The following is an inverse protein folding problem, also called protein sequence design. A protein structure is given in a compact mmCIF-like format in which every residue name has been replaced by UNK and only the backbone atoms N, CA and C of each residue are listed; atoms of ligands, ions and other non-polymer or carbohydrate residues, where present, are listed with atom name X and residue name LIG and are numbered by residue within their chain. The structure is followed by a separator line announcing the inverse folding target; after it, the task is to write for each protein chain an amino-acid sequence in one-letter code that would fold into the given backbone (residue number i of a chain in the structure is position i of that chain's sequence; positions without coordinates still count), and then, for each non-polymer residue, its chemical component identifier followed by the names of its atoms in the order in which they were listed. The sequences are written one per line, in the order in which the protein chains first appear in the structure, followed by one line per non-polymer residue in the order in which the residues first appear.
data_IF_639772842822
#
_entry.id   IF_639772842822
#
_cell.length_a   1.000
_cell.length_b   1.000
_cell.length_c   1.000
_cell.angle_alpha   90.00
_cell.angle_beta   90.00
_cell.angle_gamma   90.00
#
_symmetry.space_group_name_H-M   'P 1'
#
loop_
_entity.id
_entity.type
_entity.pdbx_description
1 polymer ?
#
# COMPACT_ATOMS: atom_id res chain seq x y z
N UNK A 1 11.14 -13.89 18.06
CA UNK A 1 10.84 -14.77 17.05
C UNK A 1 12.24 -14.82 16.82
N UNK A 2 13.05 -16.10 16.36
CA UNK A 2 14.68 -16.60 15.79
C UNK A 2 14.86 -16.83 15.08
N UNK A 3 13.39 -17.44 14.45
CA UNK A 3 13.23 -17.92 12.97
C UNK A 3 13.25 -16.87 11.72
N UNK A 4 12.88 -15.63 12.05
CA UNK A 4 12.87 -14.77 11.47
C UNK A 4 13.78 -13.26 11.28
N UNK A 5 14.32 -12.72 10.53
CA UNK A 5 14.77 -11.57 10.82
C UNK A 5 13.48 -10.42 10.93
N UNK A 6 14.36 -8.95 12.34
CA UNK A 6 13.11 -8.60 13.03
C UNK A 6 13.27 -7.23 13.32
N UNK A 7 14.74 -6.75 12.84
CA UNK A 7 15.62 -5.51 12.59
C UNK A 7 16.36 -5.56 11.27
N UNK A 8 16.59 -4.32 9.98
CA UNK A 8 17.05 -4.62 9.66
C UNK A 8 18.10 -4.01 9.82
N UNK A 9 19.28 -3.83 8.66
CA UNK A 9 20.89 -3.46 8.81
C UNK A 9 20.93 -1.61 9.37
N UNK A 10 19.55 -0.85 8.80
CA UNK A 10 19.38 0.25 9.16
C UNK A 10 18.65 0.28 10.27
N UNK A 11 18.16 -0.24 11.11
CA UNK A 11 17.56 -0.31 12.82
C UNK A 11 16.08 -0.06 12.33
N UNK A 12 15.55 -0.18 11.52
CA UNK A 12 14.00 0.08 10.90
C UNK A 12 13.36 -2.07 11.85
N UNK A 13 12.38 -1.84 12.44
CA UNK A 13 11.99 -3.20 12.72
C UNK A 13 10.95 -3.41 11.35
N UNK A 14 10.95 -5.04 11.61
CA UNK A 14 10.71 -5.98 10.30
C UNK A 14 9.12 -6.38 11.60
N UNK A 15 8.24 -5.74 11.33
CA UNK A 15 6.76 -6.27 11.69
C UNK A 15 6.17 -7.57 11.23
N UNK A 16 6.38 -8.61 12.18
CA UNK A 16 5.66 -9.80 12.39
C UNK A 16 5.32 -10.09 13.31
N UNK A 17 4.10 -10.83 13.77
CA UNK A 17 3.14 -11.54 14.34
C UNK A 17 4.25 -11.58 15.98
N UNK A 18 3.73 -11.81 16.94
CA UNK A 18 4.62 -11.98 17.91
C UNK A 18 6.26 -10.55 18.50
N UNK A 19 6.27 -9.45 17.35
CA UNK A 19 6.98 -8.66 17.48
C UNK A 19 6.95 -7.42 18.38
N UNK A 20 5.32 -7.23 18.76
CA UNK A 20 4.98 -5.95 19.15
C UNK A 20 3.58 -6.78 20.02
N UNK A 21 3.22 -5.57 21.12
CA UNK A 21 2.40 -5.79 22.08
C UNK A 21 1.32 -4.79 21.65
N UNK A 22 0.40 -5.23 21.03
CA UNK A 22 -1.08 -4.68 20.44
C UNK A 22 -1.57 -3.51 21.67
N UNK A 23 -1.76 -3.85 22.85
CA UNK A 23 -2.31 -3.19 23.87
C UNK A 23 -1.66 -1.70 24.73
N UNK A 24 0.02 -2.27 24.43
CA UNK A 24 0.59 -0.97 24.46
C UNK A 24 0.88 0.11 23.31
N UNK A 25 0.97 -0.46 22.21
CA UNK A 25 0.32 0.08 20.67
C UNK A 25 -0.82 1.22 20.73
N UNK A 26 -1.55 0.45 20.99
CA UNK A 26 -3.11 0.82 21.42
C UNK A 26 -3.35 2.25 22.24
N UNK A 27 -2.94 1.88 23.16
CA UNK A 27 -2.99 2.92 24.23
C UNK A 27 -2.24 3.84 24.04
N UNK A 28 -1.48 4.03 23.30
CA UNK A 28 -0.02 4.55 22.85
C UNK A 28 -0.69 6.09 22.18
N UNK A 29 -1.33 5.11 20.81
CA UNK A 29 -2.13 5.71 19.65
C UNK A 29 -3.43 6.48 19.54
N UNK A 30 -4.37 5.73 20.49
CA UNK A 30 -5.75 6.57 20.93
C UNK A 30 -5.22 7.80 21.53
N UNK A 31 -4.09 8.32 22.14
CA UNK A 31 -4.14 9.32 23.05
C UNK A 31 -3.81 10.02 21.92
N UNK A 32 -3.17 10.08 20.81
CA UNK A 32 -2.40 11.07 19.84
C UNK A 32 -3.90 11.47 18.82
N UNK A 33 -5.11 10.83 18.73
CA UNK A 33 -6.17 11.04 17.50
C UNK A 33 -5.91 10.94 16.47
N UNK A 34 -5.27 10.17 16.24
CA UNK A 34 -4.91 10.09 14.55
C UNK A 34 -5.15 10.06 13.27
N UNK A 35 -5.32 10.38 12.26
CA UNK A 35 -6.45 10.05 11.35
C UNK A 35 -5.90 9.65 10.49
N UNK A 36 -5.94 8.27 10.00
CA UNK A 36 -5.02 7.28 8.88
C UNK A 36 -6.33 7.48 7.28
N UNK A 37 -5.65 7.85 6.94
CA UNK A 37 -6.00 7.33 5.21
C UNK A 37 -5.66 6.14 4.80
N UNK A 38 -6.50 5.65 3.70
CA UNK A 38 -6.72 4.50 3.32
C UNK A 38 -6.83 4.91 1.73
N UNK A 39 -6.07 4.66 0.51
CA UNK A 39 -6.45 4.93 -0.47
C UNK A 39 -6.16 3.58 -1.64
N UNK A 40 -7.21 3.31 -2.46
CA UNK A 40 -7.34 2.07 -3.40
C UNK A 40 -8.16 2.72 -4.66
N UNK A 41 -7.90 1.92 -5.83
CA UNK A 41 -8.56 2.13 -6.65
C UNK A 41 -9.12 0.79 -7.52
N UNK A 42 -10.32 1.47 -7.65
CA UNK A 42 -10.85 0.16 -8.31
C UNK A 42 -11.47 0.80 -10.06
N UNK A 43 -10.35 0.70 -11.15
CA UNK A 43 -10.85 1.27 -12.73
C UNK A 43 -11.10 0.09 -13.13
N UNK A 44 -11.87 -0.06 -14.04
CA UNK A 44 -12.35 -0.60 -15.20
C UNK A 44 -13.09 -2.29 -14.63
N UNK A 45 -12.52 -3.45 -14.85
CA UNK A 45 -13.23 -4.85 -14.29
C UNK A 45 -13.63 -4.73 -12.24
N UNK A 46 -12.06 -3.99 -11.89
CA UNK A 46 -11.49 -4.01 -10.78
C UNK A 46 -13.37 -3.41 -9.44
N UNK A 47 -14.08 -3.34 -9.99
CA UNK A 47 -15.04 -2.60 -9.54
C UNK A 47 -15.71 -3.91 -8.51
N UNK A 48 -15.53 -5.17 -9.07
CA UNK A 48 -16.43 -6.49 -8.56
C UNK A 48 -15.10 -6.91 -6.84
N UNK A 49 -14.26 -6.17 -6.83
CA UNK A 49 -13.47 -6.28 -5.57
C UNK A 49 -14.19 -5.30 -4.63
N UNK A 50 -14.66 -4.43 -4.79
CA UNK A 50 -15.14 -3.15 -3.67
C UNK A 50 -15.74 -3.92 -2.68
N UNK A 51 -16.70 -4.67 -2.75
CA UNK A 51 -17.43 -5.23 -1.59
C UNK A 51 -16.59 -5.94 -0.17
N UNK A 52 -15.74 -7.10 -1.35
CA UNK A 52 -15.22 -7.79 -0.59
C UNK A 52 -13.99 -7.27 0.24
N UNK A 53 -13.23 -5.93 0.15
CA UNK A 53 -12.13 -5.17 0.14
C UNK A 53 -12.63 -4.36 1.04
N UNK A 54 -13.40 -3.56 1.24
CA UNK A 54 -14.68 -2.74 2.15
C UNK A 54 -14.52 -3.21 3.24
N UNK A 55 -15.57 -4.47 3.12
CA UNK A 55 -16.17 -5.31 4.31
C UNK A 55 -14.97 -5.58 5.04
N UNK A 56 -13.77 -6.00 4.24
CA UNK A 56 -12.84 -6.65 4.98
C UNK A 56 -11.91 -5.47 6.25
N UNK A 57 -11.63 -4.91 4.83
CA UNK A 57 -10.98 -3.71 5.69
C UNK A 57 -11.18 -2.62 6.57
N UNK A 58 -12.20 -2.47 6.69
CA UNK A 58 -13.61 -1.98 7.76
C UNK A 58 -13.89 -3.08 9.14
N UNK A 59 -13.54 -4.02 8.92
CA UNK A 59 -13.33 -4.84 10.16
C UNK A 59 -11.67 -4.84 10.80
N UNK A 60 -10.87 -4.92 9.99
CA UNK A 60 -9.71 -5.54 10.47
C UNK A 60 -8.43 -4.16 10.35
N UNK A 61 -8.86 -3.46 9.89
CA UNK A 61 -7.62 -2.26 9.48
C UNK A 61 -7.92 -0.99 10.07
N UNK A 62 -7.15 -0.93 11.47
CA UNK A 62 -6.99 0.39 12.74
C UNK A 62 -8.89 -0.15 13.27
N UNK A 63 -9.25 -1.15 13.25
CA UNK A 63 -9.88 -0.90 13.92
C UNK A 63 -10.09 -0.33 15.29
N UNK A 64 -11.39 0.67 15.84
CA UNK A 64 -11.15 1.27 16.87
C UNK A 64 -10.29 2.97 17.20
N UNK A 65 -9.42 2.81 15.69
CA UNK A 65 -9.10 4.17 14.94
C UNK A 65 -9.84 5.11 14.24
N UNK A 66 -9.56 6.00 13.84
CA UNK A 66 -10.48 6.86 12.96
C UNK A 66 -9.75 6.60 11.46
N UNK A 67 -10.77 6.19 10.54
CA UNK A 67 -9.53 5.50 9.30
C UNK A 67 -10.92 6.53 7.83
N UNK A 68 -10.12 7.05 7.10
CA UNK A 68 -10.73 7.65 6.27
C UNK A 68 -10.50 6.54 4.94
N UNK A 69 -10.92 5.95 4.15
CA UNK A 69 -10.59 5.33 3.21
C UNK A 69 -11.40 6.38 1.67
N UNK A 70 -10.46 6.49 1.23
CA UNK A 70 -10.61 7.32 -0.15
C UNK A 70 -10.71 6.26 -1.44
N UNK A 71 -11.72 5.80 -2.04
CA UNK A 71 -11.71 5.09 -3.24
C UNK A 71 -11.81 5.87 -4.70
N UNK A 72 -10.89 5.27 -5.44
CA UNK A 72 -10.67 6.05 -6.76
C UNK A 72 -11.48 4.87 -7.22
N UNK A 73 -12.26 5.40 -8.47
CA UNK A 73 -13.41 4.04 -9.24
C UNK A 73 -13.70 5.22 -10.36
N UNK A 74 -13.77 4.50 -11.65
CA UNK A 74 -14.22 4.95 -12.69
C UNK A 74 -15.60 4.67 -12.68
N UNK A 75 -16.41 3.64 -12.13
CA UNK A 75 -17.64 3.40 -11.86
C UNK A 75 -17.95 3.47 -10.30
N UNK A 76 -18.70 4.88 -9.90
CA UNK A 76 -18.87 5.35 -8.56
C UNK A 76 -20.04 4.77 -8.45
N UNK A 77 -21.13 4.36 -9.38
CA UNK A 77 -22.62 3.80 -9.22
C UNK A 77 -22.71 2.86 -9.11
N UNK A 78 -21.34 1.86 -9.17
CA UNK A 78 -21.39 0.48 -8.55
C UNK A 78 -20.67 0.52 -6.99
N UNK A 79 -20.21 1.29 -6.27
CA UNK A 79 -20.11 1.32 -4.70
C UNK A 79 -21.00 0.87 -4.00
N UNK A 80 -21.35 -0.26 -3.76
CA UNK A 80 -23.02 -0.41 -2.88
C UNK A 80 -23.26 0.32 -2.15
N UNK A 81 -24.41 0.24 -1.03
CA UNK A 81 -24.09 1.48 0.05
C UNK A 81 -23.29 0.05 1.48
N UNK A 82 -22.37 -0.12 1.27
CA UNK A 82 -21.45 -0.36 2.32
C UNK A 82 -21.48 0.13 4.08
N UNK A 83 -22.02 -0.66 5.19
CA UNK A 83 -21.94 -0.25 6.42
C UNK A 83 -20.77 0.06 7.12
N UNK A 84 -20.28 1.38 7.15
CA UNK A 84 -18.96 1.48 7.78
C UNK A 84 -19.10 1.58 9.48
N UNK A 85 -18.23 0.98 10.16
CA UNK A 85 -18.00 1.63 11.81
C UNK A 85 -18.30 2.81 11.61
N UNK A 86 -18.65 3.35 13.03
CA UNK A 86 -18.75 4.47 13.19
C UNK A 86 -17.33 5.64 13.28
N UNK A 87 -16.46 4.78 13.19
CA UNK A 87 -14.77 5.40 13.20
C UNK A 87 -14.27 5.71 12.35
N UNK A 88 -15.02 4.88 10.80
CA UNK A 88 -14.48 4.82 9.30
C UNK A 88 -15.68 5.68 8.53
N UNK A 89 -14.76 6.02 7.45
CA UNK A 89 -15.59 7.01 6.65
C UNK A 89 -15.16 6.34 5.24
N UNK A 90 -15.91 6.34 4.30
CA UNK A 90 -15.74 6.15 3.31
C UNK A 90 -16.15 7.57 2.13
N UNK A 91 -15.13 7.91 0.97
CA UNK A 91 -14.74 9.14 0.04
C UNK A 91 -14.65 8.19 -1.09
N UNK A 92 -15.96 8.60 -1.95
CA UNK A 92 -15.57 7.70 -3.35
C UNK A 92 -15.26 8.99 -4.31
N UNK A 93 -13.90 8.69 -4.95
CA UNK A 93 -13.58 9.60 -5.62
C UNK A 93 -13.36 9.26 -7.35
N UNK A 94 -14.21 10.16 -8.19
CA UNK A 94 -14.25 9.94 -9.18
C UNK A 94 -13.20 9.96 -10.51
N UNK A 95 -12.88 8.77 -11.20
CA UNK A 95 -11.91 9.20 -11.96
C UNK A 95 -12.00 8.76 -13.62
N UNK A 96 -11.58 9.48 -14.30
CA UNK A 96 -12.04 9.70 -15.56
C UNK A 96 -11.72 8.03 -16.34
N UNK A 97 -12.86 7.11 -16.89
CA UNK A 97 -12.47 6.57 -17.81
C UNK A 97 -11.91 6.99 -19.16
N UNK A 98 -10.30 6.74 -19.35
CA UNK A 98 -10.09 7.22 -20.68
C UNK A 98 -9.69 6.03 -21.57
N UNK A 99 -9.20 5.84 -22.68
CA UNK A 99 -9.74 4.55 -23.90
C UNK A 99 -8.01 3.98 -23.59
N UNK A 100 -7.32 4.17 -23.30
CA UNK A 100 -6.24 3.96 -22.65
C UNK A 100 -5.19 3.53 -21.39
N UNK A 101 -5.04 2.12 -21.20
CA UNK A 101 -4.39 1.85 -19.88
C UNK A 101 -2.89 2.56 -19.70
N UNK A 102 -2.84 3.38 -20.70
CA UNK A 102 -1.25 4.06 -21.29
C UNK A 102 -1.47 5.11 -20.83
N UNK A 103 -2.43 6.11 -20.46
CA UNK A 103 -2.90 7.09 -20.15
C UNK A 103 -2.33 7.09 -18.97
N UNK A 104 -1.73 8.29 -18.91
CA UNK A 104 -0.82 8.88 -17.09
C UNK A 104 -1.97 9.74 -16.88
N UNK A 105 -3.09 9.79 -17.17
CA UNK A 105 -4.29 10.22 -16.01
C UNK A 105 -4.75 9.25 -15.48
N UNK A 106 -4.10 7.66 -15.34
CA UNK A 106 -4.91 6.78 -14.78
C UNK A 106 -3.50 6.12 -13.81
N UNK A 107 -2.62 6.94 -13.96
CA UNK A 107 -1.39 6.45 -13.14
C UNK A 107 -1.64 6.68 -11.52
N UNK A 108 -1.35 5.43 -11.01
CA UNK A 108 -1.92 5.54 -9.45
C UNK A 108 -1.08 6.52 -8.96
N UNK A 109 0.41 6.70 -8.91
CA UNK A 109 1.32 7.72 -8.46
C UNK A 109 0.95 8.89 -8.53
N UNK A 110 0.61 9.29 -9.98
CA UNK A 110 0.26 10.58 -10.06
C UNK A 110 -1.28 10.83 -9.26
N UNK A 111 -2.25 10.26 -9.84
CA UNK A 111 -3.38 10.75 -8.85
C UNK A 111 -2.86 10.68 -7.42
N UNK A 112 -2.53 9.38 -6.86
CA UNK A 112 -2.29 9.90 -5.84
C UNK A 112 -1.37 10.86 -4.76
N UNK A 113 -0.31 11.23 -5.62
CA UNK A 113 0.87 12.31 -5.14
C UNK A 113 -0.12 13.94 -5.66
N UNK A 114 -0.63 13.94 -6.39
CA UNK A 114 -1.70 15.16 -6.92
C UNK A 114 -3.23 14.84 -5.75
N UNK A 115 -3.52 14.22 -5.17
CA UNK A 115 -4.56 14.20 -3.99
C UNK A 115 -4.04 14.78 -2.86
N UNK A 116 -2.78 14.22 -2.80
CA UNK A 116 -2.38 14.42 -1.78
C UNK A 116 -1.74 15.72 -1.46
N UNK A 117 -1.43 16.25 -2.25
CA UNK A 117 -0.54 17.49 -2.52
C UNK A 117 -2.12 18.82 -2.25
N UNK A 118 -3.50 18.79 -2.57
CA UNK A 118 -4.74 19.17 -3.25
C UNK A 118 -5.16 19.21 -1.36
N UNK A 119 -5.39 18.33 -0.81
CA UNK A 119 -6.61 17.56 -0.23
C UNK A 119 -6.10 16.68 1.53
N UNK A 120 -5.60 15.27 0.57
CA UNK A 120 -4.90 14.84 1.85
C UNK A 120 -4.48 15.08 2.88
N UNK A 121 -3.27 15.51 2.74
CA UNK A 121 -2.53 16.35 3.43
C UNK A 121 -3.19 17.37 4.79
N UNK A 122 -4.37 17.84 4.50
CA UNK A 122 -5.23 18.53 5.44
C UNK A 122 -6.31 17.96 5.85
N UNK A 123 -6.18 16.14 5.91
CA UNK A 123 -7.31 15.28 6.00
C UNK A 123 -6.86 14.03 7.02
N UNK A 124 -5.61 14.13 6.72
CA UNK A 124 -5.12 12.48 7.62
C UNK A 124 -3.54 12.96 7.90
N UNK A 125 -3.01 12.00 9.01
CA UNK A 125 -1.79 12.04 9.37
C UNK A 125 -0.52 11.06 8.70
N UNK A 126 -1.45 9.76 8.51
CA UNK A 126 -1.10 8.90 7.55
C UNK A 126 -1.63 8.31 6.57
N UNK A 127 -1.08 7.72 5.72
CA UNK A 127 -1.80 7.35 4.64
C UNK A 127 -1.18 6.41 4.11
N UNK A 128 -1.98 4.82 3.58
CA UNK A 128 -1.51 3.73 3.01
C UNK A 128 -2.10 3.27 1.52
N UNK A 129 -1.49 3.01 0.50
CA UNK A 129 -2.45 2.51 -0.68
C UNK A 129 -1.91 1.14 -0.35
N UNK A 130 -3.12 0.60 -0.63
CA UNK A 130 -4.01 -0.79 -0.78
C UNK A 130 -4.35 -1.14 -2.65
N UNK A 131 -3.83 -2.25 -2.80
CA UNK A 131 -4.45 -3.21 -4.15
C UNK A 131 -5.92 -3.23 -3.75
N UNK A 132 -7.09 -3.17 -4.51
CA UNK A 132 -7.87 -3.59 -4.22
C UNK A 132 -8.71 -5.25 -4.21
N UNK A 133 -7.85 -5.63 -4.70
CA UNK A 133 -8.00 -7.74 -4.95
C UNK A 133 -7.62 -8.05 -4.10
N UNK A 134 -7.61 -7.88 -2.92
CA UNK A 134 -7.05 -7.91 -1.74
C UNK A 134 -8.35 -8.34 -0.47
N UNK A 135 -8.27 -8.97 0.18
CA UNK A 135 -8.83 -8.79 1.64
C UNK A 135 -7.94 -9.59 2.82
N UNK A 136 -8.69 -8.46 3.96
CA UNK A 136 -7.85 -8.78 4.97
C UNK A 136 -8.69 -9.82 5.83
N UNK A 137 -7.55 -10.53 5.84
CA UNK A 137 -7.64 -12.16 7.14
C UNK A 137 -7.99 -11.73 8.26
N UNK A 138 -7.09 -10.97 8.51
CA UNK A 138 -6.71 -10.38 10.44
C UNK A 138 -6.51 -8.93 10.74
N UNK A 139 -6.21 -8.78 11.28
CA UNK A 139 -6.03 -7.53 12.20
C UNK A 139 -4.71 -6.91 11.81
N UNK A 140 -5.24 -5.95 11.21
CA UNK A 140 -3.79 -4.43 11.00
C UNK A 140 -3.98 -3.65 11.63
N UNK A 141 -3.28 -3.46 12.86
CA UNK A 141 -3.02 -2.21 13.68
C UNK A 141 -2.39 -0.96 13.60
N UNK A 142 -2.29 -0.55 14.88
CA UNK A 142 -1.46 0.63 14.75
C UNK A 142 0.21 0.35 14.56
N UNK A 143 0.54 -0.73 14.41
CA UNK A 143 1.80 -1.89 14.80
C UNK A 143 2.92 -0.92 13.20
N UNK A 144 1.74 -0.63 12.11
CA UNK A 144 1.94 -0.37 11.12
C UNK A 144 2.53 0.87 10.76
N UNK A 145 1.91 2.05 12.11
CA UNK A 145 2.15 3.36 11.61
C UNK A 145 3.93 3.83 11.81
N UNK A 146 4.70 4.46 10.75
CA UNK A 146 5.95 4.94 11.00
C UNK A 146 5.94 5.97 9.84
N UNK A 147 7.08 6.71 9.68
CA UNK A 147 7.00 7.68 8.65
C UNK A 147 7.12 7.10 7.28
N UNK A 148 7.57 6.03 6.84
CA UNK A 148 8.10 5.67 5.70
C UNK A 148 8.09 4.07 6.07
N UNK A 149 6.87 2.77 5.34
CA UNK A 149 6.29 1.77 5.60
C UNK A 149 6.44 1.55 4.31
N UNK A 150 7.25 0.18 4.17
CA UNK A 150 7.01 -0.72 2.74
C UNK A 150 7.31 -2.06 3.29
N UNK A 151 6.03 -3.15 2.40
CA UNK A 151 6.15 -4.57 2.45
C UNK A 151 6.72 -5.17 1.82
N UNK A 152 7.36 -6.34 2.32
CA UNK A 152 8.47 -7.29 1.89
C UNK A 152 7.17 -8.57 1.05
N UNK A 153 7.47 -8.50 -0.35
CA UNK A 153 6.81 -9.15 -1.02
C UNK A 153 6.90 -10.84 -0.90
N UNK A 154 6.10 -11.52 -0.76
CA UNK A 154 5.77 -13.00 -0.08
C UNK A 154 6.66 -13.95 -1.04
N UNK A 155 6.89 -13.56 -2.78
CA UNK A 155 7.89 -13.91 -3.57
C UNK A 155 9.11 -14.28 -3.26
N UNK A 156 9.94 -13.46 -2.01
CA UNK A 156 10.92 -13.64 -1.44
C UNK A 156 11.34 -14.65 -0.50
N UNK A 157 9.99 -15.06 0.03
CA UNK A 157 10.43 -15.85 1.22
C UNK A 157 9.46 -17.14 1.10
N UNK A 158 8.69 -17.44 -0.60
CA UNK A 158 8.16 -18.92 -0.90
C UNK A 158 9.27 -20.09 -1.43
N UNK A 159 9.19 -21.01 -0.57
CA UNK A 159 10.00 -22.40 -0.72
C UNK A 159 9.86 -22.90 -2.38
N UNK A 160 8.72 -22.55 -2.75
CA UNK A 160 8.34 -23.43 -3.96
C UNK A 160 9.35 -22.91 -5.10
N UNK A 161 9.70 -22.09 -4.93
CA UNK A 161 10.37 -21.56 -6.17
C UNK A 161 12.12 -22.00 -6.23
N UNK A 162 12.46 -23.11 -5.69
CA UNK A 162 13.67 -23.48 -5.71
C UNK A 162 13.62 -24.34 -7.00
N UNK A 163 12.40 -25.26 -6.96
CA UNK A 163 12.14 -26.13 -7.98
C UNK A 163 10.96 -26.17 -8.89
N UNK A 164 10.79 -24.38 -9.08
CA UNK A 164 9.60 -24.04 -10.44
C UNK A 164 10.70 -23.15 -11.60
N UNK A 165 11.95 -23.57 -11.88
CA UNK A 165 12.17 -22.61 -13.26
C UNK A 165 12.68 -21.75 -13.55
N UNK A 166 14.01 -21.44 -13.87
CA UNK A 166 14.49 -20.81 -15.17
C UNK A 166 13.30 -19.24 -15.53
N UNK A 167 12.29 -19.09 -15.55
CA UNK A 167 11.79 -17.97 -15.54
C UNK A 167 11.70 -16.92 -14.45
N UNK A 168 13.21 -15.79 -14.84
CA UNK A 168 13.19 -14.26 -14.11
C UNK A 168 12.97 -14.27 -12.68
N UNK A 169 13.40 -14.85 -12.01
CA UNK A 169 13.40 -14.10 -10.81
C UNK A 169 14.14 -12.59 -10.91
N UNK A 170 13.51 -11.90 -10.34
CA UNK A 170 13.96 -10.34 -10.66
C UNK A 170 15.15 -10.53 -9.39
N UNK A 171 16.80 -10.41 -10.11
CA UNK A 171 17.95 -10.32 -9.55
C UNK A 171 17.21 -9.18 -8.48
N UNK A 172 17.41 -9.63 -6.72
CA UNK A 172 16.95 -8.69 -6.16
C UNK A 172 17.98 -7.83 -5.87
N UNK A 173 17.91 -6.48 -6.56
CA UNK A 173 19.37 -5.94 -6.25
C UNK A 173 18.86 -4.89 -5.56
N UNK A 174 19.20 -5.02 -4.27
CA UNK A 174 18.93 -4.46 -2.89
C UNK A 174 18.53 -5.31 -1.74
N UNK A 175 18.07 -4.24 -0.78
CA UNK A 175 17.98 -4.99 0.36
C UNK A 175 17.00 -6.12 0.64
N UNK A 176 15.67 -6.05 0.17
CA UNK A 176 14.77 -6.85 -0.10
C UNK A 176 13.66 -6.26 -1.33
N UNK A 177 12.72 -7.27 -1.66
CA UNK A 177 12.04 -6.95 -2.67
C UNK A 177 10.54 -6.50 -2.12
N UNK A 178 10.80 -5.01 -2.47
CA UNK A 178 9.15 -4.46 -1.92
C UNK A 178 7.50 -4.61 -2.80
N UNK A 179 6.36 -5.23 -2.83
CA UNK A 179 5.43 -4.99 -3.18
C UNK A 179 4.42 -3.65 -3.15
N UNK A 180 4.08 -3.10 -4.19
CA UNK A 180 3.13 -1.92 -4.93
C UNK A 180 1.87 -2.02 -4.08
N UNK A 181 1.83 -3.52 -3.94
CA UNK A 181 0.33 -3.41 -3.18
C UNK A 181 -0.12 -3.21 -1.81
N UNK A 182 0.93 -2.58 -0.78
CA UNK A 182 0.97 -2.60 0.45
C UNK A 182 2.16 -1.78 0.51
N UNK A 183 1.97 0.01 0.60
CA UNK A 183 2.81 0.27 1.00
C UNK A 183 2.31 1.90 1.65
N UNK A 184 2.77 2.91 2.83
CA UNK A 184 2.28 3.70 3.16
C UNK A 184 3.70 4.93 4.10
N UNK A 185 2.89 5.04 5.12
CA UNK A 185 3.43 6.48 5.89
C UNK A 185 2.96 7.19 6.53
N UNK A 186 3.87 8.34 6.78
CA UNK A 186 3.45 9.65 6.74
C UNK A 186 2.88 10.21 5.43
N UNK A 187 1.94 11.24 5.41
CA UNK A 187 1.08 11.70 4.43
C UNK A 187 2.78 12.60 3.76
N UNK A 188 4.01 13.29 4.86
CA UNK A 188 4.83 13.97 3.29
C UNK A 188 5.85 12.89 2.90
N UNK A 189 5.86 11.79 3.29
CA UNK A 189 6.92 10.58 2.93
C UNK A 189 6.38 10.06 1.55
N UNK A 190 4.63 9.95 2.23
CA UNK A 190 4.00 8.79 1.01
C UNK A 190 4.27 9.75 -0.56
N UNK A 191 4.11 11.65 -0.22
CA UNK A 191 3.69 12.51 -1.37
C UNK A 191 5.28 12.46 -2.04
N UNK A 192 6.25 12.20 -1.48
CA UNK A 192 7.40 12.14 -2.28
C UNK A 192 8.10 10.81 -2.41
N UNK A 193 7.45 9.52 -2.02
CA UNK A 193 7.41 8.65 -2.44
C UNK A 193 7.09 9.02 -4.21
N UNK A 194 5.61 9.32 -3.87
CA UNK A 194 4.58 9.08 -5.68
C UNK A 194 5.23 9.79 -6.04
N UNK A 195 5.85 11.18 -5.72
CA UNK A 195 6.31 11.81 -6.51
C UNK A 195 7.48 11.49 -7.31
N UNK A 196 8.37 10.72 -6.55
CA UNK A 196 9.75 10.41 -7.70
C UNK A 196 9.21 8.68 -8.33
N UNK A 197 8.05 8.54 -8.04
CA UNK A 197 8.02 6.99 -8.71
C UNK A 197 6.79 7.17 -9.82
N UNK A 198 6.26 8.87 -10.35
CA UNK A 198 5.90 9.35 -10.90
C UNK A 198 6.50 10.06 -11.84
N UNK A 199 7.40 10.68 -11.10
CA UNK A 199 9.10 11.28 -12.22
C UNK A 199 9.71 9.93 -12.99
N UNK A 200 9.93 8.71 -12.11
CA UNK A 200 11.00 7.96 -13.13
C UNK A 200 9.76 7.45 -13.93
N UNK A 201 8.62 7.03 -13.82
CA UNK A 201 8.01 6.53 -14.99
C UNK A 201 7.90 7.70 -16.19
N UNK A 202 7.50 9.08 -15.92
CA UNK A 202 7.80 10.29 -17.15
C UNK A 202 9.06 10.10 -17.69
N UNK A 203 10.12 9.80 -17.21
CA UNK A 203 11.59 9.78 -17.86
C UNK A 203 11.52 8.20 -18.91
N UNK A 204 10.61 7.12 -18.41
CA UNK A 204 11.00 6.09 -18.68
C UNK A 204 10.06 6.53 -20.16
N UNK A 205 9.15 6.61 -20.13
CA UNK A 205 7.79 7.00 -21.69
C UNK A 205 8.84 8.26 -22.23
N UNK A 206 9.23 8.78 -22.04
CA UNK A 206 10.45 10.20 -22.71
C UNK A 206 11.56 9.22 -23.46
N UNK A 207 12.10 8.23 -22.76
CA UNK A 207 13.11 7.15 -23.33
C UNK A 207 12.64 6.30 -24.24
N UNK A 208 10.99 6.29 -24.77
CA UNK A 208 10.47 5.13 -25.21
C UNK A 208 11.01 3.84 -24.84
N UNK A 209 10.56 3.45 -23.20
CA UNK A 209 10.71 2.39 -22.89
C UNK A 209 9.42 2.53 -21.94
N UNK A 210 8.82 1.26 -22.88
CA UNK A 210 7.62 1.11 -22.46
C UNK A 210 6.99 -0.46 -21.73
N UNK A 211 7.56 -0.02 -20.44
CA UNK A 211 7.47 -1.10 -19.88
C UNK A 211 5.80 -1.11 -19.16
N UNK A 212 5.38 -2.36 -19.30
CA UNK A 212 4.26 -3.03 -18.92
C UNK A 212 4.42 -3.09 -17.20
N UNK A 213 3.79 -2.83 -16.26
CA UNK A 213 3.86 -2.89 -14.86
C UNK A 213 4.89 -2.12 -13.88
N UNK A 214 5.06 -1.04 -14.21
CA UNK A 214 6.44 -0.87 -13.30
C UNK A 214 6.48 0.17 -12.34
N UNK A 215 5.12 -0.15 -11.41
CA UNK A 215 5.09 1.03 -10.47
C UNK A 215 5.56 0.37 -9.62
N UNK A 216 6.06 -1.26 -9.12
CA UNK A 216 6.94 -1.63 -8.26
C UNK A 216 8.40 -1.57 -8.07
N UNK A 217 8.91 -1.67 -10.00
CA UNK A 217 10.08 -1.11 -9.90
C UNK A 217 10.97 -0.17 -9.12
N UNK A 218 10.13 1.06 -10.12
CA UNK A 218 10.16 2.95 -9.24
C UNK A 218 9.91 2.78 -7.67
N UNK A 219 9.16 1.75 -7.06
CA UNK A 219 9.16 1.93 -5.71
C UNK A 219 10.38 1.58 -5.10
N UNK A 220 10.39 0.16 -5.95
CA UNK A 220 11.82 -0.65 -5.42
C UNK A 220 13.10 0.69 -5.19
N UNK A 221 13.06 0.59 -6.47
CA UNK A 221 14.25 1.66 -6.83
C UNK A 221 14.08 2.92 -5.64
N UNK A 222 13.05 3.43 -5.38
CA UNK A 222 12.73 4.58 -4.40
C UNK A 222 13.21 3.95 -2.75
N UNK A 223 12.81 2.92 -2.58
CA UNK A 223 13.19 2.14 -1.22
C UNK A 223 14.50 2.22 -0.51
N UNK A 224 15.55 2.00 -2.29
CA UNK A 224 16.57 1.25 -2.04
C UNK A 224 17.82 2.35 -1.50
N UNK A 225 16.93 3.61 -2.27
CA UNK A 225 17.45 4.80 -1.88
C UNK A 225 16.94 6.07 -0.90
N UNK A 226 15.95 5.17 -0.17
CA UNK A 226 15.12 6.02 0.98
C UNK A 226 14.60 4.98 1.63
N UNK A 227 15.59 4.00 2.43
CA UNK A 227 15.65 2.98 3.61
C UNK A 227 13.73 3.67 4.18
N UNK A 228 13.13 2.93 4.32
CA UNK A 228 11.80 2.32 5.11
C UNK A 228 11.86 2.57 6.63
N UNK A 229 11.17 3.32 7.32
CA UNK A 229 11.58 3.58 8.63
C UNK A 229 10.74 2.32 9.26
N UNK A 230 9.86 1.82 8.63
CA UNK A 230 9.34 0.20 9.31
C UNK A 230 9.31 -0.63 7.75
N UNK A 231 9.32 -2.06 8.08
CA UNK A 231 8.98 -2.99 7.43
C UNK A 231 7.97 -3.96 7.39
N UNK A 232 6.78 -4.24 6.87
CA UNK A 232 5.62 -5.06 7.08
C UNK A 232 6.17 -6.71 6.57
N UNK A 233 6.28 -7.70 7.51
CA UNK A 233 6.25 -8.74 6.75
C UNK A 233 5.50 -9.38 5.70
N UNK A 234 5.54 -10.22 4.98
CA UNK A 234 4.93 -11.14 4.41
C UNK A 234 3.28 -11.36 4.70
N UNK A 235 3.35 -11.63 6.04
CA UNK A 235 2.06 -12.00 6.61
C UNK A 235 0.87 -10.98 6.31
N UNK A 236 1.26 -9.22 6.26
CA UNK A 236 0.37 -8.29 5.60
C UNK A 236 0.10 -8.21 4.42
N UNK A 237 0.73 -9.10 3.39
CA UNK A 237 0.00 -9.27 2.08
C UNK A 237 0.83 -10.47 1.25
N UNK A 238 0.19 -11.44 1.19
CA UNK A 238 0.34 -12.92 1.05
C UNK A 238 -0.44 -12.93 -0.22
N UNK A 239 0.48 -13.73 -1.05
CA UNK A 239 0.02 -14.40 -2.61
C UNK A 239 -0.46 -15.97 -2.50
N UNK A 240 -1.45 -16.02 -2.54
CA UNK A 240 -1.33 -17.73 -2.35
C UNK A 240 -1.67 -18.52 -3.76
N UNK A 241 -1.37 -17.84 -4.57
CA UNK A 241 -0.78 -17.96 -6.26
C UNK A 241 0.43 -18.95 -6.31
N UNK A 242 1.54 -18.11 -5.08
CA UNK A 242 2.77 -18.59 -5.23
C UNK A 242 2.80 -20.64 -5.25
#
# INVERSE_FOLDING_TARGET
RQDVLVLTPWLAPIVWEGTFSRDILNAQYLQKNLVTGVVTFAVEKYWFFIEGFMTSANKYFLAGHQVNFYLFTDNPEKVSHLQMAPENHLFVIPVQNGSRWQDISRCRMRILSSHIQRQLRHEVDYLYSMDIDVQLLAHIGVEIIDALVATISSWQVSPQQENKARGTRPEVQGDFHYTASFYGGSVAEVYKLTTACFGGLMEDRENGVEALGHHERHLNKYLQQHKPTRLLSPEYYWDTEL
#
